data_IF_553585437016
#
_entry.id   IF_553585437016
#
_cell.length_a   1.000
_cell.length_b   1.000
_cell.length_c   1.000
_cell.angle_alpha   90.00
_cell.angle_beta   90.00
_cell.angle_gamma   90.00
#
_symmetry.space_group_name_H-M   'P 1'
#
loop_
_entity.id
_entity.type
_entity.pdbx_description
1 polymer ?
#
# COMPACT_ATOMS: atom_id res chain seq x y z
N UNK A 1 -7.47 -3.13 -26.67
CA UNK A 1 -7.43 -1.86 -26.17
C UNK A 1 -6.45 -2.46 -25.03
N UNK A 2 -5.68 -1.20 -23.85
CA UNK A 2 -5.32 -1.26 -23.03
C UNK A 2 -6.06 -1.72 -21.79
N UNK A 3 -6.07 -2.56 -21.10
CA UNK A 3 -7.15 -3.09 -19.99
C UNK A 3 -6.60 -2.09 -18.90
N UNK A 4 -7.36 -1.42 -18.35
CA UNK A 4 -6.98 -0.42 -16.91
C UNK A 4 -7.72 -0.81 -15.74
N UNK A 5 -6.84 -1.34 -14.89
CA UNK A 5 -7.67 -1.02 -13.42
C UNK A 5 -6.78 -0.40 -12.26
N UNK A 6 -7.53 0.33 -11.67
CA UNK A 6 -6.97 1.55 -10.68
C UNK A 6 -7.18 0.86 -9.37
N UNK A 7 -6.48 0.55 -8.63
CA UNK A 7 -6.60 -0.01 -7.20
C UNK A 7 -6.96 1.29 -6.09
N UNK A 8 -7.82 1.19 -5.60
CA UNK A 8 -8.66 2.61 -4.79
C UNK A 8 -7.31 2.32 -3.31
N UNK A 9 -7.02 3.63 -2.79
CA UNK A 9 -6.48 4.17 -1.80
C UNK A 9 -7.04 3.38 -0.35
N UNK A 10 -6.11 2.78 -0.15
CA UNK A 10 -6.71 1.59 1.58
C UNK A 10 -6.57 2.67 2.71
N UNK A 11 -5.68 4.11 2.54
CA UNK A 11 -6.28 4.26 3.99
C UNK A 11 -7.56 5.41 3.95
N UNK A 12 -7.53 5.51 2.58
CA UNK A 12 -9.24 6.54 2.84
C UNK A 12 -10.73 5.65 2.49
N UNK A 13 -10.42 3.86 1.99
CA UNK A 13 -11.21 3.07 2.18
C UNK A 13 -11.55 2.40 3.86
N UNK A 14 -10.42 2.37 4.81
CA UNK A 14 -10.11 2.25 6.04
C UNK A 14 -11.29 3.59 6.68
N UNK A 15 -10.81 4.93 6.48
CA UNK A 15 -11.37 6.34 7.14
C UNK A 15 -12.91 6.21 6.73
N UNK A 16 -13.16 6.07 5.76
CA UNK A 16 -14.43 5.79 4.96
C UNK A 16 -15.67 4.91 5.74
N UNK A 17 -14.73 4.04 6.02
CA UNK A 17 -15.33 2.99 6.44
C UNK A 17 -15.64 2.97 7.87
N UNK A 18 -15.08 4.14 8.80
CA UNK A 18 -15.64 4.20 10.14
C UNK A 18 -13.96 4.11 11.12
N UNK A 19 -12.90 3.42 10.22
CA UNK A 19 -11.83 3.52 11.52
C UNK A 19 -11.31 4.75 11.59
N UNK A 20 -10.94 4.86 12.72
CA UNK A 20 -10.29 6.36 13.52
C UNK A 20 -9.07 6.93 12.53
N UNK A 21 -8.69 8.01 12.98
CA UNK A 21 -7.63 8.81 12.31
C UNK A 21 -6.98 8.11 13.38
N UNK A 22 -5.92 8.30 13.75
CA UNK A 22 -4.40 7.88 14.92
C UNK A 22 -4.40 9.06 15.23
N UNK A 23 -4.33 9.41 16.70
CA UNK A 23 -3.80 10.49 17.09
C UNK A 23 -2.34 10.76 18.17
N UNK A 24 -2.56 9.28 18.35
CA UNK A 24 -1.33 8.97 19.15
C UNK A 24 -0.23 7.77 18.68
N UNK A 25 0.95 7.73 18.59
CA UNK A 25 2.35 7.03 18.61
C UNK A 25 1.82 5.37 18.65
N UNK A 26 0.71 4.83 19.45
CA UNK A 26 0.53 3.51 19.60
C UNK A 26 -0.81 3.11 18.46
N UNK A 27 -1.52 4.07 18.42
CA UNK A 27 -2.66 3.88 17.31
C UNK A 27 -2.15 4.22 15.91
N UNK A 28 -1.18 4.66 15.67
CA UNK A 28 -0.38 4.80 14.52
C UNK A 28 0.12 3.79 14.03
N UNK A 29 1.08 2.97 14.60
CA UNK A 29 2.09 1.76 14.74
C UNK A 29 0.41 0.57 14.24
N UNK A 30 -0.57 0.01 15.16
CA UNK A 30 -1.99 -0.49 14.55
C UNK A 30 -2.48 -0.17 13.40
N UNK A 31 -2.90 0.93 13.31
CA UNK A 31 -3.61 1.67 11.94
C UNK A 31 -2.34 1.52 11.02
N UNK A 32 -1.28 1.53 11.10
CA UNK A 32 -0.03 1.39 9.91
C UNK A 32 -0.04 -0.27 9.23
N UNK A 33 0.16 -0.74 10.50
CA UNK A 33 0.33 -2.35 9.91
C UNK A 33 -0.96 -2.61 9.59
N UNK A 34 -2.12 -2.62 9.89
CA UNK A 34 -3.37 -3.40 9.41
C UNK A 34 -4.02 -2.16 7.91
N UNK A 35 -3.24 -0.99 7.85
CA UNK A 35 -3.43 -0.45 6.19
C UNK A 35 -2.33 -0.89 5.25
N UNK A 36 -1.03 -1.24 6.11
CA UNK A 36 0.02 -2.10 4.94
C UNK A 36 -0.25 -3.86 4.64
N UNK A 37 -0.65 -4.39 5.58
CA UNK A 37 -1.53 -5.72 5.29
C UNK A 37 -2.40 -6.12 4.29
N UNK A 38 -3.51 -4.53 4.45
CA UNK A 38 -4.63 -5.11 3.69
C UNK A 38 -4.07 -4.08 2.26
N UNK A 39 -3.30 -3.19 2.12
CA UNK A 39 -2.70 -2.84 0.58
C UNK A 39 -2.15 -4.00 0.19
N UNK A 40 -1.25 -4.19 1.00
CA UNK A 40 -0.54 -5.92 0.05
C UNK A 40 -1.55 -6.73 -0.44
N UNK A 41 -2.32 -7.26 0.64
CA UNK A 41 -3.38 -8.05 0.11
C UNK A 41 -4.42 -7.57 -1.55
N UNK A 42 -5.05 -6.15 -1.23
CA UNK A 42 -5.66 -5.73 -2.09
C UNK A 42 -4.80 -5.18 -3.83
N UNK A 43 -3.37 -5.03 -3.80
CA UNK A 43 -2.61 -4.72 -5.06
C UNK A 43 -2.39 -6.53 -5.37
N UNK A 44 -2.11 -7.51 -4.02
CA UNK A 44 -2.26 -8.69 -5.04
C UNK A 44 -3.62 -9.43 -5.76
N UNK A 45 -4.79 -9.04 -5.07
CA UNK A 45 -5.98 -9.50 -5.91
C UNK A 45 -5.95 -8.80 -7.07
N UNK A 46 -5.97 -7.51 -7.07
CA UNK A 46 -5.37 -6.74 -8.26
C UNK A 46 -4.69 -7.38 -9.66
N UNK A 47 -3.27 -7.55 -8.83
CA UNK A 47 -2.25 -8.18 -9.80
C UNK A 47 -3.14 -9.28 -10.49
N UNK A 48 -3.75 -10.48 -9.42
CA UNK A 48 -4.76 -11.86 -10.15
C UNK A 48 -5.49 -11.73 -10.67
N UNK A 49 -6.78 -10.59 -11.07
CA UNK A 49 -7.35 -10.45 -11.60
C UNK A 49 -6.69 -9.64 -12.79
N UNK A 50 -5.74 -8.64 -13.08
CA UNK A 50 -5.02 -8.81 -14.21
C UNK A 50 -4.54 -9.72 -14.75
N UNK A 51 -3.48 -10.93 -14.20
CA UNK A 51 -3.05 -12.09 -14.91
C UNK A 51 -4.46 -13.05 -15.20
N UNK A 52 -5.57 -12.74 -15.10
CA UNK A 52 -6.45 -13.95 -15.28
C UNK A 52 -7.26 -13.06 -16.62
N UNK A 53 -7.23 -12.05 -17.08
CA UNK A 53 -7.15 -11.22 -18.39
C UNK A 53 -6.47 -11.90 -19.44
N UNK A 54 -7.01 -12.09 -20.16
CA UNK A 54 -5.93 -12.17 -21.51
C UNK A 54 -5.58 -10.86 -22.35
N UNK A 55 -5.91 -9.99 -21.89
CA UNK A 55 -5.45 -8.92 -22.43
C UNK A 55 -4.30 -7.98 -21.74
N UNK A 56 -3.69 -6.86 -22.29
CA UNK A 56 -2.74 -6.25 -22.10
C UNK A 56 -3.19 -5.17 -20.54
N UNK A 57 -2.74 -5.40 -19.65
CA UNK A 57 -3.41 -4.77 -18.30
C UNK A 57 -2.03 -3.52 -17.53
N UNK A 58 -2.63 -2.72 -17.50
CA UNK A 58 -1.98 -1.39 -16.60
C UNK A 58 -2.46 -1.29 -15.26
N UNK A 59 -2.05 -1.21 -14.10
CA UNK A 59 -2.81 -1.40 -12.82
C UNK A 59 -2.07 -0.04 -12.39
N UNK A 60 -2.57 0.36 -11.88
CA UNK A 60 -2.78 2.14 -11.29
C UNK A 60 -2.89 1.98 -9.81
N UNK A 61 -1.83 2.29 -8.93
CA UNK A 61 -2.21 2.01 -7.68
C UNK A 61 -2.09 3.68 -6.81
N UNK A 62 -3.43 3.62 -6.03
CA UNK A 62 -3.52 4.84 -5.93
C UNK A 62 -2.85 5.05 -3.90
N UNK A 63 -1.39 5.46 -4.43
CA UNK A 63 -0.32 5.03 -2.87
C UNK A 63 0.40 3.65 -3.19
N UNK A 64 1.85 3.58 -2.80
CA UNK A 64 2.45 2.44 -3.11
C UNK A 64 2.48 2.40 -1.70
N UNK A 65 2.73 0.70 -1.12
CA UNK A 65 3.26 0.15 -0.04
C UNK A 65 4.19 1.28 1.14
N UNK A 66 5.09 1.90 0.57
CA UNK A 66 6.17 2.94 0.85
C UNK A 66 5.94 4.07 1.36
N UNK A 67 4.22 4.67 0.99
CA UNK A 67 3.56 5.81 1.57
C UNK A 67 3.59 6.23 3.59
N UNK A 68 3.13 4.42 3.35
CA UNK A 68 2.68 4.27 5.52
C UNK A 68 4.06 4.71 6.26
N UNK A 69 5.29 4.39 5.25
CA UNK A 69 6.27 4.93 5.83
C UNK A 69 6.84 6.10 6.46
N UNK A 70 5.67 7.22 5.97
CA UNK A 70 5.87 9.02 6.19
C UNK A 70 5.26 9.13 6.86
N UNK A 71 4.47 8.29 7.87
CA UNK A 71 3.62 8.67 9.16
C UNK A 71 3.96 8.31 10.03
N UNK A 72 4.96 7.22 10.26
CA UNK A 72 5.55 6.72 11.12
C UNK A 72 7.40 6.62 11.92
N UNK A 73 7.81 6.97 12.74
CA UNK A 73 9.37 6.58 12.71
C UNK A 73 9.82 5.28 12.47
N UNK A 74 11.35 5.73 11.82
CA UNK A 74 11.77 4.37 11.06
C UNK A 74 11.85 3.73 12.27
N UNK A 75 12.00 3.67 13.48
CA UNK A 75 12.10 2.74 14.66
C UNK A 75 10.34 1.77 14.34
N UNK A 76 9.38 2.46 14.42
CA UNK A 76 7.95 1.61 14.22
C UNK A 76 8.13 1.12 12.54
N UNK A 77 8.13 2.11 11.85
CA UNK A 77 8.45 1.03 10.22
C UNK A 77 8.59 0.25 10.54
N UNK A 78 10.55 -0.42 10.98
CA UNK A 78 10.92 -1.95 11.02
C UNK A 78 9.76 -2.64 11.30
N UNK A 79 9.37 -2.61 12.94
CA UNK A 79 8.40 -3.33 13.61
C UNK A 79 7.19 -3.28 13.22
N UNK A 80 6.85 -2.25 12.31
CA UNK A 80 5.55 -2.93 11.33
C UNK A 80 6.10 -4.24 10.22
N UNK A 81 7.28 -3.90 9.23
CA UNK A 81 7.89 -4.68 8.83
C UNK A 81 7.86 -6.38 9.16
N UNK A 82 8.80 -5.93 10.40
CA UNK A 82 9.25 -7.30 10.65
C UNK A 82 7.78 -7.96 11.50
N UNK A 83 6.63 -7.69 11.81
CA UNK A 83 5.32 -8.15 12.31
C UNK A 83 4.71 -8.97 10.88
N UNK A 84 4.67 -8.15 10.08
CA UNK A 84 4.58 -8.25 8.16
C UNK A 84 5.08 -9.03 7.61
N UNK A 85 6.62 -9.88 8.19
CA UNK A 85 7.18 -10.32 7.47
C UNK A 85 7.79 -10.07 6.23
N UNK A 86 8.50 -8.95 6.20
CA UNK A 86 8.59 -8.20 4.60
C UNK A 86 9.68 -7.31 4.96
N UNK A 87 10.03 -6.67 4.22
CA UNK A 87 11.12 -5.58 4.31
C UNK A 87 10.71 -4.44 3.44
N UNK A 88 11.71 -3.49 3.06
CA UNK A 88 11.43 -2.10 2.39
C UNK A 88 11.55 -2.72 0.96
N UNK A 89 13.25 -3.06 1.00
CA UNK A 89 13.53 -3.88 -0.45
C UNK A 89 11.99 -4.70 -1.12
N UNK A 90 11.38 -5.69 -0.41
CA UNK A 90 10.80 -6.41 -1.01
C UNK A 90 9.41 -5.79 -1.45
N UNK A 91 8.60 -4.36 -0.53
CA UNK A 91 8.04 -3.69 -1.00
C UNK A 91 8.17 -2.83 -1.97
N UNK A 92 9.33 -2.34 -2.16
CA UNK A 92 10.14 -1.30 -3.38
C UNK A 92 10.24 -2.26 -4.50
N UNK A 93 10.92 -3.14 -4.64
CA UNK A 93 11.46 -3.67 -5.75
C UNK A 93 10.62 -5.18 -6.18
N UNK A 94 10.19 -5.32 -5.57
CA UNK A 94 9.28 -6.73 -6.01
C UNK A 94 7.88 -6.34 -6.43
N UNK A 95 7.50 -5.00 -6.16
CA UNK A 95 5.77 -5.25 -6.49
C UNK A 95 5.43 -4.23 -7.55
N UNK A 96 6.31 -3.11 -7.97
CA UNK A 96 6.15 -2.14 -8.45
C UNK A 96 7.43 -2.24 -9.89
N UNK A 97 6.63 -1.83 -10.73
CA UNK A 97 7.38 -2.19 -12.34
C UNK A 97 7.48 -0.50 -12.35
N UNK A 98 7.26 -0.13 -11.97
CA UNK A 98 7.62 1.67 -12.32
C UNK A 98 6.69 2.64 -11.10
N UNK A 99 7.23 3.39 -10.41
CA UNK A 99 6.92 4.88 -9.19
C UNK A 99 7.16 6.19 -9.43
N UNK A 100 5.70 6.38 -9.59
CA UNK A 100 6.03 7.99 -9.96
C UNK A 100 5.87 8.58 -9.04
N UNK A 101 6.77 9.64 -7.90
CA UNK A 101 6.93 10.16 -7.12
C UNK A 101 6.76 11.73 -7.21
N UNK A 102 5.52 12.07 -6.34
CA UNK A 102 4.71 13.39 -6.61
C UNK A 102 5.76 14.37 -5.52
N UNK A 103 6.50 14.92 -5.87
CA UNK A 103 7.15 16.77 -5.51
C UNK A 103 6.32 17.47 -5.37
N UNK A 104 6.11 18.24 -4.61
CA UNK A 104 5.23 19.41 -4.43
C UNK A 104 5.95 20.55 -5.38
N UNK A 105 5.54 20.94 -6.14
CA UNK A 105 6.37 22.04 -6.53
C UNK A 105 6.59 23.25 -5.56
#
# INVERSE_FOLDING_TARGET
GIFVLCCPEVATMLINSGAPIPTDSTSAVAFQTSLLHLQIALEDAFIQIARASNENCVIIFDRGCMDGSAYVSAKQWDMILDELNTTTPMLRDRRYDCVVHFVTA
#
